data_IF_319631079094
#
_entry.id   IF_319631079094
#
_cell.length_a   1.000
_cell.length_b   1.000
_cell.length_c   1.000
_cell.angle_alpha   90.00
_cell.angle_beta   90.00
_cell.angle_gamma   90.00
#
_symmetry.space_group_name_H-M   'P 1'
#
loop_
_entity.id
_entity.type
_entity.pdbx_description
1 polymer ?
#
# COMPACT_ATOMS: atom_id res chain seq x y z
N UNK A 1 -50.20 -13.43 -26.87
CA UNK A 1 -48.74 -12.33 -26.22
C UNK A 1 -48.76 -10.91 -26.83
N UNK A 2 -49.69 -10.72 -27.68
CA UNK A 2 -49.54 -9.50 -28.47
C UNK A 2 -49.89 -7.98 -28.21
N UNK A 3 -51.10 -7.85 -26.66
CA UNK A 3 -50.95 -6.51 -26.21
C UNK A 3 -49.86 -5.93 -25.44
N UNK A 4 -48.75 -6.52 -24.89
CA UNK A 4 -48.15 -5.32 -24.27
C UNK A 4 -46.87 -5.02 -25.49
N UNK A 5 -46.92 -5.23 -26.71
CA UNK A 5 -46.00 -4.41 -27.36
C UNK A 5 -46.56 -3.56 -27.56
N UNK A 6 -47.51 -3.27 -28.09
CA UNK A 6 -48.84 -2.35 -28.40
C UNK A 6 -48.49 -1.30 -27.72
N UNK A 7 -48.66 -1.33 -26.07
CA UNK A 7 -48.09 -0.59 -25.52
C UNK A 7 -46.89 0.05 -24.99
N UNK A 8 -45.94 -0.56 -25.37
CA UNK A 8 -44.87 0.04 -25.48
C UNK A 8 -44.14 0.78 -26.72
N UNK A 9 -45.23 0.49 -27.40
CA UNK A 9 -45.19 1.28 -28.69
C UNK A 9 -45.87 2.95 -29.10
N UNK A 10 -46.68 2.71 -27.89
CA UNK A 10 -47.60 3.47 -27.58
C UNK A 10 -46.34 4.95 -26.71
N UNK A 11 -46.18 4.42 -25.84
CA UNK A 11 -45.18 5.20 -24.66
C UNK A 11 -44.01 5.82 -25.94
N UNK A 12 -43.07 5.12 -26.56
CA UNK A 12 -42.03 5.84 -27.23
C UNK A 12 -42.55 6.95 -28.13
N UNK A 13 -43.73 6.60 -28.82
CA UNK A 13 -44.30 8.16 -29.78
C UNK A 13 -44.61 8.93 -29.22
N UNK A 14 -44.56 9.38 -27.62
CA UNK A 14 -44.83 10.19 -26.91
C UNK A 14 -43.92 11.54 -26.30
N UNK A 15 -42.65 10.47 -26.30
CA UNK A 15 -41.49 11.19 -25.86
C UNK A 15 -40.41 12.13 -26.66
N UNK A 16 -40.82 12.57 -28.04
CA UNK A 16 -40.19 13.11 -29.26
C UNK A 16 -40.40 14.27 -29.59
N UNK A 17 -40.92 15.16 -28.68
CA UNK A 17 -41.57 16.75 -29.20
C UNK A 17 -41.13 17.46 -28.44
N UNK A 18 -39.86 17.81 -27.46
CA UNK A 18 -39.47 18.98 -26.97
C UNK A 18 -38.07 19.65 -27.74
N UNK A 19 -38.07 20.53 -28.91
CA UNK A 19 -36.73 21.08 -29.23
C UNK A 19 -36.78 22.74 -28.53
N UNK A 20 -36.02 22.81 -27.42
CA UNK A 20 -35.65 23.78 -26.70
C UNK A 20 -35.07 25.08 -27.64
N UNK A 21 -36.36 26.32 -27.51
CA UNK A 21 -35.22 27.22 -28.23
C UNK A 21 -34.51 28.02 -27.58
N UNK A 22 -33.13 28.54 -28.53
CA UNK A 22 -32.50 29.09 -28.26
C UNK A 22 -32.32 30.80 -27.85
N UNK A 23 -32.05 31.18 -26.64
CA UNK A 23 -32.59 32.56 -26.28
C UNK A 23 -30.99 32.91 -26.71
N UNK A 24 -31.13 33.86 -27.79
CA UNK A 24 -30.11 34.91 -28.04
C UNK A 24 -29.23 35.67 -26.45
N UNK A 25 -28.10 35.33 -26.59
CA UNK A 25 -26.71 35.80 -25.77
C UNK A 25 -27.75 37.61 -25.54
N UNK A 26 -27.79 37.93 -24.06
CA UNK A 26 -27.27 39.27 -24.29
C UNK A 26 -26.17 39.82 -23.99
N UNK A 27 -25.59 41.15 -25.23
CA UNK A 27 -24.35 41.41 -25.35
C UNK A 27 -24.58 42.73 -24.37
N UNK A 28 -23.41 43.33 -23.73
CA UNK A 28 -23.58 44.92 -22.88
C UNK A 28 -23.29 46.04 -23.70
N UNK A 29 -23.64 46.99 -24.07
CA UNK A 29 -23.87 48.07 -24.69
C UNK A 29 -22.03 48.59 -24.66
N UNK A 30 -21.75 49.12 -26.09
CA UNK A 30 -19.97 49.53 -26.11
C UNK A 30 -19.49 50.11 -25.04
N UNK A 31 -20.53 51.20 -24.82
CA UNK A 31 -19.59 51.91 -23.84
C UNK A 31 -19.25 51.15 -22.44
N UNK A 32 -20.30 50.38 -22.03
CA UNK A 32 -20.24 49.12 -21.07
C UNK A 32 -18.95 48.43 -20.87
N UNK A 33 -18.99 47.61 -22.10
CA UNK A 33 -17.51 47.11 -22.88
C UNK A 33 -16.45 47.81 -22.01
N UNK A 34 -16.71 49.30 -22.52
CA UNK A 34 -15.24 50.26 -23.06
C UNK A 34 -14.69 50.16 -21.12
N UNK A 35 -15.79 50.54 -20.21
CA UNK A 35 -15.67 50.78 -19.49
C UNK A 35 -14.83 49.46 -18.17
N UNK A 36 -15.71 48.32 -18.76
CA UNK A 36 -15.15 47.28 -17.96
C UNK A 36 -13.75 46.92 -18.40
N UNK A 37 -13.18 47.04 -19.27
CA UNK A 37 -11.99 47.26 -19.87
C UNK A 37 -10.56 48.02 -19.38
N UNK A 38 -11.33 48.99 -19.25
CA UNK A 38 -10.41 50.42 -18.26
C UNK A 38 -10.29 50.08 -17.14
N UNK A 39 -11.23 49.18 -16.29
CA UNK A 39 -11.31 48.67 -15.11
C UNK A 39 -10.56 47.87 -14.67
N UNK A 40 -10.32 46.79 -15.80
CA UNK A 40 -9.31 45.69 -15.88
C UNK A 40 -7.82 45.83 -15.73
N UNK A 41 -7.98 47.32 -16.77
CA UNK A 41 -6.44 47.96 -17.16
C UNK A 41 -6.16 48.14 -15.97
N UNK A 42 -6.81 48.89 -14.88
CA UNK A 42 -6.33 49.61 -13.68
C UNK A 42 -5.89 48.96 -12.98
N UNK A 43 -6.93 47.94 -12.84
CA UNK A 43 -6.61 46.98 -12.04
C UNK A 43 -5.22 46.05 -11.97
N UNK A 44 -4.81 45.35 -13.13
CA UNK A 44 -3.90 44.76 -13.70
C UNK A 44 -2.31 46.14 -13.70
N UNK A 45 -2.87 46.99 -13.49
CA UNK A 45 -1.40 47.78 -13.18
C UNK A 45 -1.20 47.84 -12.10
N UNK A 46 -2.48 48.37 -10.93
CA UNK A 46 -2.23 48.06 -9.83
C UNK A 46 -1.83 46.80 -9.06
N UNK A 47 -2.16 45.72 -9.57
CA UNK A 47 -1.59 44.32 -9.09
C UNK A 47 0.14 44.33 -9.79
N UNK A 48 0.63 44.49 -10.23
CA UNK A 48 2.09 44.68 -10.90
C UNK A 48 2.79 45.98 -9.92
N UNK A 49 2.07 46.97 -9.78
CA UNK A 49 3.07 47.48 -9.24
C UNK A 49 3.05 46.92 -7.61
N UNK A 50 1.97 46.05 -7.04
CA UNK A 50 1.89 45.70 -5.54
C UNK A 50 3.26 44.08 -5.34
N UNK A 51 2.85 43.98 -6.67
CA UNK A 51 3.95 42.33 -7.14
C UNK A 51 5.60 43.20 -7.19
N UNK A 52 5.53 44.22 -7.80
CA UNK A 52 7.13 44.89 -7.97
C UNK A 52 7.13 45.73 -6.63
N UNK A 53 6.84 45.97 -5.50
CA UNK A 53 6.85 46.40 -4.37
C UNK A 53 6.90 45.79 -3.11
N UNK A 54 7.01 44.02 -3.74
CA UNK A 54 6.86 43.45 -2.40
C UNK A 54 8.50 42.83 -2.50
N UNK A 55 9.46 43.32 -1.85
CA UNK A 55 11.21 42.93 -2.00
C UNK A 55 10.75 41.90 -0.92
N UNK A 56 10.78 40.67 -1.16
CA UNK A 56 10.37 39.21 -0.25
C UNK A 56 10.75 38.46 -1.14
N UNK A 57 12.84 38.06 -1.22
CA UNK A 57 13.16 36.60 -1.05
C UNK A 57 12.41 35.63 -0.29
N UNK A 58 11.39 35.10 -1.25
CA UNK A 58 10.54 34.34 -0.66
C UNK A 58 11.37 32.83 -0.30
N UNK A 59 11.58 32.84 1.14
CA UNK A 59 12.24 32.07 1.98
C UNK A 59 11.96 30.39 1.51
N UNK A 60 12.26 30.08 0.67
CA UNK A 60 11.27 28.38 0.40
C UNK A 60 11.30 27.91 1.66
N UNK A 61 9.97 27.90 2.47
CA UNK A 61 9.93 26.68 3.88
C UNK A 61 9.72 25.61 3.10
N UNK A 62 11.09 24.89 3.23
CA UNK A 62 11.37 23.61 3.33
C UNK A 62 10.45 23.03 4.05
N UNK A 63 9.51 21.69 4.09
CA UNK A 63 8.46 21.29 4.91
C UNK A 63 9.61 20.42 5.87
N UNK A 64 9.19 20.48 6.82
CA UNK A 64 9.89 19.69 7.92
C UNK A 64 9.93 18.82 8.19
N UNK A 65 10.39 17.34 7.75
CA UNK A 65 10.76 16.69 7.65
C UNK A 65 10.20 15.90 8.60
N UNK A 66 8.78 15.30 8.86
CA UNK A 66 8.00 14.93 10.65
C UNK A 66 9.47 13.65 10.69
N UNK A 67 10.17 13.89 11.88
CA UNK A 67 10.84 12.38 12.41
C UNK A 67 9.92 11.36 12.87
N UNK A 68 9.78 10.48 12.03
CA UNK A 68 8.93 9.33 12.60
C UNK A 68 9.01 8.70 13.51
N UNK A 69 8.30 8.84 14.91
CA UNK A 69 8.59 8.25 16.09
C UNK A 69 8.97 6.76 15.96
N UNK A 70 10.28 6.04 16.00
CA UNK A 70 10.87 5.14 16.50
C UNK A 70 9.25 4.76 17.23
N UNK A 71 8.92 3.59 17.22
CA UNK A 71 8.01 2.51 17.49
C UNK A 71 8.88 1.44 18.85
N UNK A 72 8.66 1.59 19.96
CA UNK A 72 9.17 0.74 20.91
C UNK A 72 8.90 -0.71 20.63
N UNK A 73 10.30 -1.58 20.45
CA UNK A 73 9.75 -3.05 20.07
C UNK A 73 8.74 -3.37 20.59
N UNK A 74 7.72 -4.19 20.09
CA UNK A 74 6.43 -5.13 21.25
C UNK A 74 7.64 -6.25 22.09
N UNK A 75 6.94 -6.16 23.09
CA UNK A 75 7.87 -7.54 23.27
C UNK A 75 7.08 -8.80 22.71
N UNK A 76 7.88 -9.75 22.26
CA UNK A 76 7.41 -11.19 22.18
C UNK A 76 6.39 -11.92 22.99
N UNK A 77 5.00 -12.62 22.87
CA UNK A 77 4.53 -13.60 23.46
C UNK A 77 5.36 -14.51 23.01
N UNK A 78 5.37 -15.51 24.24
CA UNK A 78 6.15 -16.91 24.66
C UNK A 78 4.93 -17.69 24.16
N UNK A 79 4.70 -19.10 23.37
CA UNK A 79 3.44 -19.80 22.99
C UNK A 79 4.18 -21.19 24.00
N UNK A 80 3.47 -21.64 25.30
CA UNK A 80 3.85 -22.53 25.65
C UNK A 80 3.70 -23.81 25.10
N UNK A 81 4.43 -24.69 24.70
CA UNK A 81 3.93 -26.01 24.23
C UNK A 81 4.55 -27.36 25.42
N UNK A 82 3.68 -28.59 25.04
CA UNK A 82 4.12 -29.84 25.61
C UNK A 82 6.01 -30.06 24.98
N UNK A 83 6.98 -30.15 25.98
CA UNK A 83 8.44 -30.16 25.68
C UNK A 83 8.50 -32.03 25.09
N UNK A 84 8.09 -32.82 25.24
CA UNK A 84 8.29 -33.46 24.58
C UNK A 84 7.36 -34.06 23.14
N UNK A 85 6.28 -33.72 23.06
CA UNK A 85 5.83 -33.27 21.77
C UNK A 85 6.33 -32.96 20.83
N UNK A 86 7.33 -31.55 21.41
CA UNK A 86 8.24 -30.56 20.49
C UNK A 86 9.47 -31.16 20.06
N UNK A 87 10.03 -31.79 20.96
CA UNK A 87 11.56 -32.93 21.10
C UNK A 87 11.17 -33.96 19.75
N UNK A 88 9.90 -34.49 19.51
CA UNK A 88 9.45 -35.59 18.91
C UNK A 88 9.21 -35.02 17.26
N UNK A 89 8.52 -33.62 17.36
CA UNK A 89 8.35 -32.95 16.27
C UNK A 89 9.50 -32.59 15.43
N UNK A 90 10.54 -31.99 16.64
CA UNK A 90 12.31 -31.21 15.97
C UNK A 90 12.73 -32.29 15.06
N UNK A 91 12.93 -33.81 16.03
CA UNK A 91 13.55 -34.67 15.71
C UNK A 91 13.27 -35.54 14.08
N UNK A 92 11.96 -35.32 13.89
CA UNK A 92 11.27 -35.44 12.40
C UNK A 92 11.58 -34.94 11.73
N UNK A 93 11.33 -33.45 12.23
CA UNK A 93 11.80 -32.44 10.86
C UNK A 93 13.53 -32.46 10.58
N UNK A 94 14.00 -32.84 11.36
CA UNK A 94 15.59 -33.15 11.55
C UNK A 94 15.94 -34.04 10.33
N UNK A 95 15.13 -34.96 10.59
CA UNK A 95 15.14 -36.73 9.92
C UNK A 95 15.00 -36.72 8.54
N UNK A 96 13.55 -35.74 8.13
CA UNK A 96 12.63 -35.23 6.88
C UNK A 96 13.72 -34.65 6.17
N UNK A 97 14.45 -33.30 6.98
CA UNK A 97 15.37 -32.83 5.87
C UNK A 97 16.40 -33.74 5.19
N UNK A 98 17.07 -34.38 6.28
CA UNK A 98 18.27 -35.27 5.57
C UNK A 98 17.97 -36.49 4.50
N UNK A 99 16.65 -36.94 4.70
CA UNK A 99 16.11 -37.85 4.02
C UNK A 99 15.58 -37.52 2.38
N UNK A 100 15.57 -35.81 2.63
CA UNK A 100 14.97 -35.27 1.59
C UNK A 100 16.26 -34.83 0.61
N UNK A 101 16.77 -34.25 1.84
CA UNK A 101 18.85 -33.96 1.25
C UNK A 101 19.66 -34.70 0.97
N UNK A 102 19.44 -36.24 0.53
CA UNK A 102 20.43 -37.66 1.19
C UNK A 102 21.14 -37.69 -0.27
N UNK A 103 20.84 -36.89 -1.05
CA UNK A 103 21.55 -37.04 -2.59
C UNK A 103 22.58 -35.77 -2.94
N UNK A 104 22.35 -34.65 -2.13
CA UNK A 104 22.91 -33.08 -2.22
C UNK A 104 24.50 -33.63 -1.83
N UNK A 105 24.70 -32.67 -2.79
CA UNK A 105 26.35 -33.15 -2.85
C UNK A 105 27.57 -32.18 -2.01
N UNK A 106 26.20 -31.19 -0.75
CA UNK A 106 27.22 -30.93 0.19
C UNK A 106 27.08 -31.73 1.04
N UNK A 107 26.29 -32.75 1.07
CA UNK A 107 26.52 -33.74 2.56
C UNK A 107 27.48 -34.90 1.95
N UNK A 108 27.71 -35.46 0.62
CA UNK A 108 28.38 -36.71 0.20
C UNK A 108 30.23 -35.93 0.59
N UNK A 109 30.67 -35.46 0.49
CA UNK A 109 32.18 -35.19 0.40
C UNK A 109 32.67 -35.24 2.09
N UNK A 110 32.29 -34.02 3.11
CA UNK A 110 33.06 -33.50 4.18
C UNK A 110 32.17 -33.57 5.41
N UNK A 111 30.86 -33.45 5.40
CA UNK A 111 29.76 -33.26 6.40
C UNK A 111 28.65 -34.05 6.52
N UNK A 112 28.36 -34.70 7.47
CA UNK A 112 27.06 -35.64 7.37
C UNK A 112 26.03 -34.91 7.54
N UNK A 113 24.62 -34.75 6.81
CA UNK A 113 23.50 -33.88 7.14
C UNK A 113 23.13 -34.11 8.72
N UNK A 114 23.29 -35.17 9.55
CA UNK A 114 23.05 -34.81 11.04
C UNK A 114 24.28 -34.03 11.86
N UNK A 115 25.37 -33.59 11.19
CA UNK A 115 26.23 -33.29 11.31
C UNK A 115 25.46 -31.03 11.34
N UNK A 116 25.45 -31.18 10.03
CA UNK A 116 24.71 -30.36 9.65
C UNK A 116 23.07 -29.74 10.73
N UNK A 117 22.05 -30.64 11.02
CA UNK A 117 21.13 -30.65 11.24
C UNK A 117 20.80 -30.23 13.52
N UNK A 118 22.00 -31.02 14.26
CA UNK A 118 22.23 -30.89 14.75
C UNK A 118 23.12 -29.66 15.64
N UNK A 119 24.04 -29.19 14.39
CA UNK A 119 24.60 -27.49 14.45
C UNK A 119 23.45 -26.20 14.11
N UNK A 120 22.28 -27.00 13.62
CA UNK A 120 20.83 -25.93 13.44
C UNK A 120 20.22 -25.99 14.94
N UNK A 121 20.01 -27.21 15.10
CA UNK A 121 19.39 -27.32 16.50
C UNK A 121 19.84 -26.44 17.51
N UNK A 122 21.48 -26.97 17.52
CA UNK A 122 22.04 -26.57 18.72
C UNK A 122 22.26 -24.97 18.84
N UNK A 123 22.19 -24.51 17.34
CA UNK A 123 21.87 -22.57 17.73
C UNK A 123 20.69 -22.46 17.68
N UNK A 124 19.72 -22.81 17.67
CA UNK A 124 17.89 -22.38 17.91
C UNK A 124 18.29 -22.85 19.62
N UNK A 125 19.03 -23.85 20.23
CA UNK A 125 18.70 -23.94 21.62
C UNK A 125 19.17 -23.09 22.63
N UNK A 126 20.25 -22.05 21.51
CA UNK A 126 21.01 -21.23 22.51
C UNK A 126 19.79 -19.90 22.42
N UNK A 127 18.59 -19.56 21.50
CA UNK A 127 18.09 -18.65 21.79
C UNK A 127 17.03 -18.86 21.94
N UNK A 128 16.07 -20.47 22.13
CA UNK A 128 14.79 -20.75 22.61
C UNK A 128 15.11 -22.06 23.56
N UNK A 129 13.89 -21.96 24.49
CA UNK A 129 13.98 -23.55 25.04
C UNK A 129 12.87 -24.61 24.71
N UNK A 130 12.77 -25.87 25.17
CA UNK A 130 12.29 -26.83 24.64
C UNK A 130 11.06 -26.75 25.22
N UNK A 131 10.69 -25.40 25.60
CA UNK A 131 8.81 -25.26 25.87
C UNK A 131 8.49 -24.02 24.96
N UNK A 132 9.24 -24.00 24.49
CA UNK A 132 9.07 -22.33 23.57
C UNK A 132 8.72 -23.14 21.66
N UNK A 133 7.20 -22.42 21.64
CA UNK A 133 7.14 -22.62 20.15
C UNK A 133 8.60 -22.16 18.73
N UNK A 134 8.48 -20.98 19.54
CA UNK A 134 10.06 -20.31 18.36
C UNK A 134 11.33 -21.27 18.28
N UNK A 135 11.46 -22.02 18.67
CA UNK A 135 12.19 -22.84 18.75
C UNK A 135 11.71 -24.07 17.49
N UNK A 136 11.29 -25.01 17.43
CA UNK A 136 10.05 -25.47 16.64
C UNK A 136 10.51 -24.27 15.02
N UNK A 137 9.99 -23.51 15.33
CA UNK A 137 9.96 -22.61 14.19
C UNK A 137 11.33 -21.78 13.50
N UNK A 138 12.38 -21.80 14.47
CA UNK A 138 13.61 -21.53 14.27
C UNK A 138 14.36 -22.48 13.63
N UNK A 139 13.71 -23.74 14.36
CA UNK A 139 14.75 -25.27 13.31
C UNK A 139 14.04 -25.50 12.07
N UNK A 140 13.13 -25.13 11.43
CA UNK A 140 12.19 -25.15 10.39
C UNK A 140 12.59 -24.24 9.13
N UNK A 141 12.34 -23.06 9.99
CA UNK A 141 13.31 -22.17 9.27
C UNK A 141 14.38 -21.94 8.77
N UNK A 142 15.51 -23.03 9.50
CA UNK A 142 16.67 -23.22 9.36
C UNK A 142 17.00 -24.18 8.09
N UNK A 143 16.27 -25.46 8.05
CA UNK A 143 16.23 -25.94 6.91
C UNK A 143 15.41 -25.87 6.10
N UNK A 144 14.61 -24.91 5.69
CA UNK A 144 13.95 -23.92 4.15
C UNK A 144 15.37 -23.89 3.52
#
# INVERSE_FOLDING_TARGET
MTSKWLLLVLLISLTSCSVPSTKRRKTYSRETSKSFEEIERINAIERYKKLRERPSRLKTIKPKKYARKKRAPKKRKIYFTDPEDQKVEVDQNLKFFCMEKRKDSRFVKNKSCESYTKSVLDKCHISYDWNDRALTQCVKSKLR
#
